data_IF_196090451831
#
_entry.id   IF_196090451831
#
_cell.length_a   1.000
_cell.length_b   1.000
_cell.length_c   1.000
_cell.angle_alpha   90.00
_cell.angle_beta   90.00
_cell.angle_gamma   90.00
#
_symmetry.space_group_name_H-M   'P 1'
#
loop_
_entity.id
_entity.type
_entity.pdbx_description
1 polymer ?
#
# COMPACT_ATOMS: atom_id res chain seq x y z
N UNK A 1 10.77 -35.09 43.49
CA UNK A 1 10.41 -33.73 44.12
C UNK A 1 12.05 -32.80 44.62
N UNK A 2 12.63 -32.08 43.68
CA UNK A 2 13.11 -30.96 43.60
C UNK A 2 13.23 -29.76 43.31
N UNK A 3 13.11 -29.21 44.87
CA UNK A 3 12.88 -27.94 45.27
C UNK A 3 13.81 -27.18 44.83
N UNK A 4 12.98 -26.18 43.58
CA UNK A 4 13.74 -24.90 43.70
C UNK A 4 13.82 -24.03 44.09
N UNK A 5 15.24 -23.04 44.40
CA UNK A 5 15.88 -22.71 45.53
C UNK A 5 14.99 -21.49 45.09
N UNK A 6 14.95 -20.23 46.52
CA UNK A 6 14.46 -18.63 46.21
C UNK A 6 14.56 -17.95 45.11
N UNK A 7 15.72 -18.12 45.24
CA UNK A 7 16.71 -17.03 44.20
C UNK A 7 16.36 -17.48 42.90
N UNK A 8 15.72 -18.28 42.60
CA UNK A 8 15.14 -18.53 40.90
C UNK A 8 14.02 -18.11 41.19
N UNK A 9 13.19 -17.96 41.66
CA UNK A 9 11.37 -17.42 41.89
C UNK A 9 11.85 -15.41 41.80
N UNK A 10 12.98 -15.16 42.40
CA UNK A 10 13.24 -13.77 42.29
C UNK A 10 13.57 -13.02 41.30
N UNK A 11 13.68 -14.14 40.32
CA UNK A 11 14.76 -13.79 38.92
C UNK A 11 13.82 -13.30 38.12
N UNK A 12 12.67 -14.51 38.07
CA UNK A 12 11.52 -14.45 37.26
C UNK A 12 10.61 -13.18 37.48
N UNK A 13 10.58 -12.84 38.63
CA UNK A 13 9.34 -11.81 39.23
C UNK A 13 9.67 -10.73 38.58
N UNK A 14 11.31 -10.27 38.76
CA UNK A 14 11.76 -8.89 38.03
C UNK A 14 11.59 -9.08 36.20
N UNK A 15 12.03 -10.55 35.70
CA UNK A 15 11.70 -10.61 34.22
C UNK A 15 10.64 -9.81 34.06
N UNK A 16 9.07 -10.44 34.84
CA UNK A 16 7.58 -10.17 34.31
C UNK A 16 7.22 -8.62 34.72
N UNK A 17 7.89 -8.17 35.74
CA UNK A 17 8.03 -6.61 36.34
C UNK A 17 8.21 -5.87 35.22
N UNK A 18 8.85 -6.01 34.06
CA UNK A 18 9.29 -5.10 33.39
C UNK A 18 8.71 -5.33 31.55
N UNK A 19 7.82 -5.84 31.46
CA UNK A 19 6.89 -6.18 30.32
C UNK A 19 5.56 -5.58 29.81
N UNK A 20 5.63 -5.06 31.42
CA UNK A 20 4.23 -4.26 30.88
C UNK A 20 4.57 -2.57 30.58
N UNK A 21 5.16 -2.49 30.14
CA UNK A 21 4.90 -1.01 29.28
C UNK A 21 4.06 -1.43 28.48
N UNK A 22 2.80 -0.73 29.10
CA UNK A 22 1.64 -0.20 28.07
C UNK A 22 2.28 0.27 26.83
N UNK A 23 2.64 0.43 25.99
CA UNK A 23 2.42 0.84 24.22
C UNK A 23 0.91 1.61 24.73
N UNK A 24 1.39 3.07 24.82
CA UNK A 24 0.13 3.82 25.04
C UNK A 24 0.01 4.18 23.09
N UNK A 25 -1.07 3.88 22.81
CA UNK A 25 -0.71 4.28 21.41
C UNK A 25 -0.86 5.74 20.68
N UNK A 26 0.30 5.93 20.83
CA UNK A 26 0.96 7.30 20.46
C UNK A 26 0.27 7.55 19.73
N UNK A 27 -0.89 9.18 20.14
CA UNK A 27 -1.74 9.78 19.16
C UNK A 27 -0.62 10.21 18.26
N UNK A 28 -0.26 9.99 17.40
CA UNK A 28 0.37 10.95 16.20
C UNK A 28 -0.44 12.00 15.88
N UNK A 29 -0.21 13.18 15.98
CA UNK A 29 -1.20 14.22 15.47
C UNK A 29 -0.90 14.08 14.17
N UNK A 30 -2.17 14.21 13.80
CA UNK A 30 -2.24 14.47 12.12
C UNK A 30 -1.55 15.65 11.73
N UNK A 31 -0.30 15.58 11.17
CA UNK A 31 0.61 16.66 10.36
C UNK A 31 0.18 16.93 9.43
N UNK A 32 -0.54 18.39 9.59
CA UNK A 32 -1.79 18.49 8.02
C UNK A 32 -0.58 20.29 7.81
N UNK A 33 1.09 19.92 8.21
CA UNK A 33 1.77 20.75 7.73
C UNK A 33 2.13 20.80 6.39
N UNK A 34 1.28 21.64 5.91
CA UNK A 34 2.23 22.41 4.23
C UNK A 34 3.78 22.34 3.86
N UNK A 35 4.09 22.67 4.99
CA UNK A 35 5.40 23.53 5.05
C UNK A 35 6.81 22.20 5.54
N UNK A 36 6.51 20.71 4.95
CA UNK A 36 7.31 20.04 5.80
C UNK A 36 8.70 19.80 4.88
N UNK A 37 9.63 20.18 6.05
CA UNK A 37 11.31 20.14 5.34
C UNK A 37 11.52 19.56 4.13
N UNK A 38 11.73 19.19 3.29
CA UNK A 38 12.12 18.05 2.21
C UNK A 38 13.93 18.23 3.03
N UNK A 39 14.19 17.17 3.70
CA UNK A 39 15.88 16.58 3.97
C UNK A 39 17.02 15.74 3.11
N UNK A 40 16.04 15.57 1.74
CA UNK A 40 16.61 14.75 0.96
C UNK A 40 16.96 15.06 -0.35
N UNK A 41 16.64 16.78 -0.47
CA UNK A 41 17.43 17.60 -1.63
C UNK A 41 16.38 17.03 -3.00
N UNK A 42 15.73 16.45 -2.94
CA UNK A 42 14.37 16.26 -4.05
C UNK A 42 13.82 18.23 -4.33
N UNK A 43 14.14 18.09 -5.89
CA UNK A 43 13.31 19.39 -6.17
C UNK A 43 11.96 19.01 -6.06
N UNK A 44 11.01 20.22 -5.82
CA UNK A 44 9.82 20.19 -5.36
C UNK A 44 9.06 19.32 -6.76
N UNK A 45 9.39 19.69 -7.75
CA UNK A 45 8.83 18.99 -9.22
C UNK A 45 8.75 17.36 -9.54
N UNK A 46 9.94 17.34 -8.86
CA UNK A 46 10.25 15.67 -8.81
C UNK A 46 9.43 15.01 -7.73
N UNK A 47 9.70 15.84 -6.35
CA UNK A 47 8.52 15.26 -5.11
C UNK A 47 6.84 15.18 -5.94
N UNK A 48 6.44 16.55 -6.44
CA UNK A 48 5.16 15.97 -7.09
C UNK A 48 4.75 14.87 -8.00
N UNK A 49 5.69 14.60 -8.82
CA UNK A 49 5.78 13.87 -9.64
C UNK A 49 5.84 12.56 -8.78
N UNK A 50 6.61 12.07 -7.96
CA UNK A 50 6.62 11.19 -7.07
C UNK A 50 5.52 10.73 -6.34
N UNK A 51 4.84 11.68 -6.07
CA UNK A 51 3.66 11.70 -4.88
C UNK A 51 2.22 11.20 -6.03
N UNK A 52 2.35 11.95 -7.29
CA UNK A 52 1.09 12.07 -8.45
C UNK A 52 1.22 11.07 -9.66
N UNK A 53 2.44 10.75 -9.87
CA UNK A 53 2.57 9.97 -10.92
C UNK A 53 1.41 8.39 -10.77
N UNK A 54 0.56 8.11 -11.68
CA UNK A 54 -0.18 7.24 -11.08
C UNK A 54 0.39 5.70 -12.60
N UNK A 55 0.59 4.70 -11.36
CA UNK A 55 0.96 3.53 -11.91
C UNK A 55 -0.92 2.92 -12.62
N UNK A 56 -1.47 3.20 -12.54
CA UNK A 56 -2.69 2.89 -13.39
C UNK A 56 -3.48 2.11 -12.57
N UNK A 57 -3.46 2.11 -10.74
CA UNK A 57 -4.33 1.93 -10.24
C UNK A 57 -5.57 2.68 -9.86
N UNK A 58 -6.75 2.11 -9.45
CA UNK A 58 -8.25 2.41 -9.63
C UNK A 58 -8.86 2.03 -8.41
N UNK A 59 -9.22 2.97 -7.51
CA UNK A 59 -9.74 3.12 -6.24
C UNK A 59 -11.53 2.98 -7.07
N UNK A 60 -11.59 4.88 -7.10
CA UNK A 60 -12.93 5.26 -7.00
C UNK A 60 -13.11 6.52 -8.41
N UNK A 61 -13.95 6.80 -8.66
CA UNK A 61 -14.15 7.69 -9.25
C UNK A 61 -13.30 9.23 -9.00
N UNK A 62 -12.88 9.93 -9.60
CA UNK A 62 -11.59 11.05 -9.68
C UNK A 62 -12.83 12.13 -8.29
N UNK A 63 -13.47 12.10 -9.22
CA UNK A 63 -14.68 13.32 -9.06
C UNK A 63 -15.91 13.08 -7.78
N UNK A 64 -15.77 11.27 -7.30
CA UNK A 64 -16.26 11.39 -6.24
C UNK A 64 -15.37 11.75 -4.97
N UNK A 65 -14.23 11.24 -5.55
CA UNK A 65 -12.70 11.01 -3.97
C UNK A 65 -12.77 12.88 -4.01
N UNK A 66 -12.74 13.80 -4.98
CA UNK A 66 -12.00 15.20 -4.85
C UNK A 66 -13.28 15.81 -3.83
N UNK A 67 -14.57 15.46 -4.60
CA UNK A 67 -15.72 15.77 -3.83
C UNK A 67 -15.82 15.31 -2.32
N UNK A 68 -15.53 14.28 -1.75
CA UNK A 68 -15.41 13.44 -0.33
C UNK A 68 -14.33 14.52 0.39
N UNK A 69 -13.41 14.84 -0.05
CA UNK A 69 -12.15 15.05 0.33
C UNK A 69 -12.15 17.01 0.52
N UNK A 70 -13.53 17.32 -0.28
CA UNK A 70 -14.22 18.56 0.50
C UNK A 70 -14.45 18.88 1.47
N UNK A 71 -15.60 17.71 2.42
CA UNK A 71 -15.63 17.33 3.72
C UNK A 71 -14.74 17.81 4.91
N UNK A 72 -14.74 19.12 5.52
CA UNK A 72 -13.45 18.86 6.49
C UNK A 72 -13.70 17.75 7.66
N UNK A 73 -14.50 17.44 7.80
CA UNK A 73 -14.85 16.63 9.17
C UNK A 73 -14.42 14.84 8.17
N UNK A 74 -14.60 15.01 6.63
CA UNK A 74 -13.97 13.30 6.12
C UNK A 74 -12.53 13.26 6.23
N UNK A 75 -12.17 14.88 5.47
CA UNK A 75 -10.52 15.57 5.58
C UNK A 75 -9.81 14.80 6.92
N UNK A 76 -10.53 15.39 7.81
CA UNK A 76 -9.89 15.30 9.44
C UNK A 76 -9.43 13.73 9.64
N UNK A 77 -10.78 13.15 9.38
CA UNK A 77 -11.03 11.90 9.57
C UNK A 77 -9.80 10.64 8.69
N UNK A 78 -9.42 11.37 7.38
CA UNK A 78 -8.59 10.44 6.67
C UNK A 78 -7.18 11.11 7.19
N UNK A 79 -7.30 12.37 7.68
CA UNK A 79 -5.46 12.82 8.17
C UNK A 79 -5.34 12.10 9.61
N UNK A 80 -6.46 11.55 10.49
CA UNK A 80 -6.21 10.92 11.84
C UNK A 80 -5.65 9.48 11.12
N UNK A 81 -5.82 8.90 10.09
CA UNK A 81 -4.80 7.67 9.21
C UNK A 81 -3.93 7.56 9.13
N UNK A 82 -3.06 8.90 9.26
CA UNK A 82 -1.85 9.31 8.63
C UNK A 82 -1.75 10.33 7.40
N UNK A 83 -2.64 10.26 6.82
CA UNK A 83 -2.56 10.37 5.62
C UNK A 83 -1.84 11.87 5.22
N UNK A 84 -1.06 11.98 4.42
CA UNK A 84 0.06 13.39 4.50
C UNK A 84 -0.79 14.01 3.63
N UNK A 85 -1.22 15.40 3.65
CA UNK A 85 -1.44 16.76 3.28
C UNK A 85 -0.81 17.27 1.79
N UNK A 86 -1.43 17.27 0.76
CA UNK A 86 -0.01 18.27 -0.25
C UNK A 86 -1.05 19.37 -0.96
N UNK A 87 -1.52 20.72 -0.21
CA UNK A 87 -1.58 21.81 -0.53
C UNK A 87 -0.67 21.99 -1.76
N UNK A 88 -0.02 21.77 -1.94
CA UNK A 88 0.37 22.39 -3.69
C UNK A 88 0.17 22.01 -4.61
N UNK A 89 -0.67 20.52 -4.92
CA UNK A 89 -1.81 19.93 -5.31
C UNK A 89 -3.30 21.09 -6.06
N UNK A 90 -3.00 21.27 -7.05
CA UNK A 90 -4.26 21.78 -7.41
C UNK A 90 -5.62 21.66 -7.08
N UNK A 91 -6.14 20.00 -6.99
CA UNK A 91 -7.19 19.76 -5.95
C UNK A 91 -7.00 19.35 -4.80
N UNK A 92 -5.75 19.68 -4.10
CA UNK A 92 -5.67 19.25 -2.76
C UNK A 92 -5.26 17.76 -2.46
N UNK A 93 -5.18 17.10 -4.05
CA UNK A 93 -5.12 15.26 -3.54
C UNK A 93 -3.86 15.08 -2.21
N UNK A 94 -4.06 14.34 -1.38
CA UNK A 94 -2.90 13.82 -0.31
C UNK A 94 -1.83 13.26 -1.21
N UNK A 95 -0.64 13.36 -0.84
CA UNK A 95 0.82 12.42 -0.61
C UNK A 95 -0.06 10.93 -1.08
N UNK A 96 0.77 10.60 -2.20
CA UNK A 96 0.09 8.72 -2.25
C UNK A 96 -0.77 8.75 -3.29
N UNK A 97 -2.00 10.05 -3.74
CA UNK A 97 -2.83 9.96 -4.93
C UNK A 97 -2.84 10.27 -5.95
N UNK A 98 -3.50 9.84 -7.06
CA UNK A 98 -3.15 10.26 -8.77
C UNK A 98 -4.86 10.16 -8.99
N UNK A 99 -4.60 11.11 -10.33
CA UNK A 99 -5.61 10.69 -11.47
C UNK A 99 -5.44 10.22 -11.90
N UNK A 100 -6.24 8.98 -12.48
CA UNK A 100 -5.93 8.14 -13.59
C UNK A 100 -6.97 8.32 -14.62
N UNK A 101 -6.62 8.88 -16.13
CA UNK A 101 -7.28 9.04 -16.93
C UNK A 101 -7.25 7.50 -18.01
N UNK A 102 -8.71 7.64 -18.63
CA UNK A 102 -9.01 6.20 -19.08
C UNK A 102 -9.96 6.21 -20.26
N UNK A 103 -9.20 7.47 -20.99
CA UNK A 103 -9.68 8.04 -22.04
C UNK A 103 -11.26 8.63 -21.90
N UNK A 104 -11.69 9.35 -23.51
CA UNK A 104 -12.93 10.17 -23.36
C UNK A 104 -14.27 9.78 -22.54
N UNK A 105 -13.98 8.26 -23.16
CA UNK A 105 -15.74 7.40 -22.53
C UNK A 105 -15.84 7.09 -21.26
N UNK A 106 -14.56 7.18 -20.64
CA UNK A 106 -15.12 6.47 -19.14
C UNK A 106 -14.26 7.38 -18.15
N UNK A 107 -15.01 7.92 -17.23
CA UNK A 107 -14.33 8.43 -16.09
C UNK A 107 -13.34 8.69 -15.40
N UNK A 108 -12.28 9.75 -15.22
CA UNK A 108 -11.24 9.68 -14.43
C UNK A 108 -11.50 8.75 -12.92
N UNK A 109 -10.45 8.07 -12.43
CA UNK A 109 -10.26 7.31 -11.13
C UNK A 109 -9.05 8.06 -10.61
N UNK A 110 -9.38 8.03 -9.09
CA UNK A 110 -8.32 8.20 -8.04
C UNK A 110 -7.78 6.60 -8.20
N UNK A 111 -6.61 6.52 -7.92
CA UNK A 111 -5.68 5.32 -7.29
C UNK A 111 -4.36 5.90 -6.41
N UNK A 112 -3.64 5.12 -5.97
CA UNK A 112 -2.56 5.19 -5.28
C UNK A 112 -1.55 4.95 -5.83
N UNK A 113 -0.56 5.54 -5.08
CA UNK A 113 0.64 5.52 -6.10
C UNK A 113 1.78 5.06 -4.79
N UNK A 114 2.91 4.81 -5.65
CA UNK A 114 4.43 4.24 -4.34
C UNK A 114 4.56 5.36 -3.15
N UNK A 115 4.04 6.68 -3.61
CA UNK A 115 4.48 7.57 -2.19
C UNK A 115 3.42 7.40 -0.99
N UNK A 116 1.99 6.77 -1.78
CA UNK A 116 1.13 6.16 -0.59
C UNK A 116 1.50 5.48 0.93
N UNK A 117 2.53 4.47 0.42
CA UNK A 117 3.35 3.16 1.32
C UNK A 117 4.69 4.20 1.55
N UNK A 118 5.38 4.76 0.78
CA UNK A 118 6.44 4.89 0.73
C UNK A 118 6.98 6.58 0.95
N UNK A 119 6.20 7.35 1.60
CA UNK A 119 6.60 8.74 1.70
C UNK A 119 5.76 9.04 3.51
N UNK A 120 6.61 8.92 4.49
CA UNK A 120 6.34 9.64 6.09
C UNK A 120 6.42 10.90 6.12
N UNK A 121 6.32 10.97 7.27
CA UNK A 121 6.71 12.29 7.75
C UNK A 121 6.38 12.33 9.50
N UNK A 122 7.23 13.20 10.18
CA UNK A 122 7.55 12.90 11.88
C UNK A 122 7.67 14.58 11.92
N UNK A 123 7.54 15.22 12.88
CA UNK A 123 7.58 16.89 13.77
C UNK A 123 8.27 16.67 14.98
N UNK A 124 9.25 17.44 14.84
CA UNK A 124 10.19 17.57 16.49
C UNK A 124 9.93 18.97 16.40
N UNK A 125 10.09 19.36 18.00
CA UNK A 125 9.78 21.01 18.04
C UNK A 125 8.93 21.63 16.71
N UNK A 126 8.00 21.39 16.29
CA UNK A 126 7.42 22.07 15.81
C UNK A 126 7.63 22.52 13.91
N UNK A 127 8.64 21.20 14.24
CA UNK A 127 9.09 21.23 12.76
C UNK A 127 9.01 20.01 11.84
N UNK A 128 8.51 20.05 10.94
CA UNK A 128 7.85 18.34 10.43
C UNK A 128 9.30 18.56 9.12
N UNK A 129 9.55 17.33 8.85
CA UNK A 129 10.07 16.67 8.30
C UNK A 129 9.98 15.50 7.10
N UNK A 130 9.76 15.84 6.15
CA UNK A 130 8.66 14.49 5.12
C UNK A 130 10.21 13.76 4.75
N UNK A 131 9.99 12.59 4.43
CA UNK A 131 10.93 11.51 4.40
C UNK A 131 10.17 10.84 2.60
N UNK A 132 10.45 10.93 1.65
CA UNK A 132 10.21 10.40 0.51
C UNK A 132 10.87 9.00 0.35
N UNK A 133 10.67 8.05 0.01
CA UNK A 133 11.32 6.56 -0.25
C UNK A 133 10.91 5.91 1.47
N UNK A 134 10.81 6.71 2.46
CA UNK A 134 11.02 6.43 4.00
C UNK A 134 9.34 5.27 4.08
N UNK A 135 9.17 4.13 5.01
CA UNK A 135 8.23 3.39 4.88
C UNK A 135 6.73 4.76 5.77
N UNK A 136 5.84 4.12 5.10
CA UNK A 136 4.72 5.28 5.58
C UNK A 136 4.04 4.60 6.69
N UNK A 137 3.94 5.79 7.63
CA UNK A 137 3.07 5.26 9.20
C UNK A 137 1.66 5.57 9.05
N UNK A 138 1.11 5.43 7.64
CA UNK A 138 -0.40 5.70 7.83
C UNK A 138 -0.92 4.11 8.11
N UNK A 139 -2.51 4.61 8.46
CA UNK A 139 -3.31 2.92 8.69
C UNK A 139 -4.26 2.98 7.80
N UNK A 140 -3.19 2.01 7.25
CA UNK A 140 -4.14 1.88 5.24
C UNK A 140 -5.67 1.62 5.51
N UNK A 141 -5.80 0.33 6.25
CA UNK A 141 -6.95 -0.36 6.35
C UNK A 141 -8.21 0.43 7.26
N UNK A 142 -7.41 1.48 7.98
CA UNK A 142 -8.63 2.66 8.74
C UNK A 142 -9.10 3.23 7.51
N UNK A 143 -7.80 3.84 6.61
CA UNK A 143 -8.58 5.08 5.91
C UNK A 143 -9.46 4.33 5.04
N UNK A 144 -9.30 2.92 4.30
CA UNK A 144 -10.27 2.00 3.73
C UNK A 144 -11.74 2.05 4.11
N UNK A 145 -11.33 1.31 5.25
CA UNK A 145 -12.91 1.75 5.85
C UNK A 145 -13.68 2.99 6.06
N UNK A 146 -12.81 4.07 6.77
CA UNK A 146 -13.56 5.54 6.55
C UNK A 146 -14.05 5.73 5.05
N UNK A 147 -13.59 5.42 3.95
CA UNK A 147 -13.92 5.75 2.41
C UNK A 147 -15.03 4.72 2.44
N UNK A 148 -14.76 3.45 2.50
CA UNK A 148 -15.74 2.70 2.35
C UNK A 148 -17.52 3.01 2.95
N UNK A 149 -17.04 3.48 4.49
CA UNK A 149 -18.16 3.73 5.20
C UNK A 149 -18.95 5.04 4.73
N UNK A 150 -18.36 5.61 4.14
CA UNK A 150 -18.34 7.66 3.93
C UNK A 150 -19.56 7.25 2.55
N UNK A 151 -18.74 6.03 1.63
CA UNK A 151 -19.41 6.06 0.14
C UNK A 151 -20.99 4.67 0.16
N UNK A 152 -21.24 4.14 1.46
CA UNK A 152 -22.09 3.25 1.87
C UNK A 152 -22.99 3.82 2.45
N UNK A 153 -22.97 5.01 3.34
CA UNK A 153 -23.62 5.78 3.88
C UNK A 153 -24.33 7.20 3.27
N UNK A 154 -24.17 7.10 1.68
CA UNK A 154 -24.66 7.92 0.61
C UNK A 154 -25.80 7.09 0.20
N UNK A 155 -26.08 5.39 0.77
CA UNK A 155 -27.09 5.05 0.41
C UNK A 155 -28.31 4.54 1.82
N UNK A 156 -28.96 5.11 1.34
CA UNK A 156 -29.88 4.49 2.67
C UNK A 156 -30.19 3.33 3.11
N UNK A 157 -30.39 2.54 3.80
CA UNK A 157 -31.02 1.39 4.25
C UNK A 157 -32.35 0.82 3.31
N UNK A 158 -33.27 1.84 3.16
CA UNK A 158 -34.13 1.69 2.71
C UNK A 158 -34.31 2.07 1.27
N UNK A 159 -33.78 1.09 -0.11
CA UNK A 159 -33.47 1.05 -1.42
C UNK A 159 -34.51 1.91 -1.66
N UNK A 160 -35.86 0.84 -1.57
CA UNK A 160 -37.00 1.29 -2.42
C UNK A 160 -37.46 2.75 -2.36
N UNK A 161 -37.85 3.29 -0.39
CA UNK A 161 -37.95 4.63 -0.68
C UNK A 161 -36.78 5.77 -1.30
N UNK A 162 -35.58 5.45 -0.95
CA UNK A 162 -34.37 6.12 -1.66
C UNK A 162 -34.82 6.44 -3.12
N UNK A 163 -34.86 5.39 -3.95
CA UNK A 163 -35.10 5.21 -5.15
C UNK A 163 -36.47 5.40 -5.91
N UNK A 164 -37.47 5.44 -4.95
CA UNK A 164 -38.43 6.73 -4.74
C UNK A 164 -38.51 8.28 -5.00
N UNK A 165 -37.42 8.80 -4.10
CA UNK A 165 -37.24 10.04 -3.75
C UNK A 165 -36.04 10.53 -5.32
N UNK A 166 -35.13 9.47 -5.78
CA UNK A 166 -34.61 10.48 -6.63
C UNK A 166 -35.07 10.46 -7.69
N UNK A 167 -36.28 9.97 -8.31
CA UNK A 167 -37.33 9.65 -9.25
C UNK A 167 -38.09 10.97 -9.06
N UNK A 168 -38.42 11.59 -7.87
CA UNK A 168 -39.03 12.79 -7.58
C UNK A 168 -38.17 13.67 -7.32
N UNK A 169 -36.75 14.10 -7.78
CA UNK A 169 -35.97 14.64 -7.55
C UNK A 169 -35.75 15.38 -6.53
N UNK A 170 -35.90 14.44 -5.27
CA UNK A 170 -35.68 15.27 -3.78
C UNK A 170 -35.32 13.89 -2.79
N UNK A 171 -33.90 13.58 -3.40
CA UNK A 171 -32.86 13.19 -2.30
C UNK A 171 -32.60 13.14 -1.23
N UNK A 172 -32.12 12.50 -0.60
CA UNK A 172 -31.77 12.61 1.33
C UNK A 172 -30.42 13.61 1.16
N UNK A 173 -30.79 14.48 1.76
CA UNK A 173 -29.22 15.47 2.06
C UNK A 173 -27.94 15.46 2.01
N UNK A 174 -27.39 14.32 3.05
CA UNK A 174 -26.13 14.00 2.37
C UNK A 174 -25.83 12.89 0.61
N UNK A 175 -26.73 12.30 0.40
CA UNK A 175 -26.38 12.25 -1.29
C UNK A 175 -26.63 13.38 -2.09
N UNK A 176 -27.75 14.01 -1.91
CA UNK A 176 -27.99 15.50 -2.79
C UNK A 176 -26.85 16.28 -2.56
N UNK A 177 -25.96 16.84 -1.32
CA UNK A 177 -24.90 17.58 -1.35
C UNK A 177 -23.93 16.55 -2.18
N UNK A 178 -23.46 15.53 -1.80
CA UNK A 178 -22.64 14.96 -2.58
C UNK A 178 -23.13 14.73 -4.40
N UNK A 179 -24.31 14.52 -4.62
CA UNK A 179 -24.53 14.16 -6.49
C UNK A 179 -24.13 15.76 -7.06
N UNK A 180 -24.76 16.64 -6.16
CA UNK A 180 -24.76 18.47 -6.49
C UNK A 180 -23.30 18.31 -6.71
N UNK A 181 -22.37 18.01 -6.38
CA UNK A 181 -20.77 18.89 -6.48
C UNK A 181 -20.26 18.01 -7.68
N UNK A 182 -20.65 16.15 -7.35
CA UNK A 182 -20.23 15.30 -8.48
C UNK A 182 -20.60 15.40 -9.83
N UNK A 183 -22.07 15.52 -10.02
CA UNK A 183 -22.83 16.32 -11.24
C UNK A 183 -22.07 17.56 -12.02
N UNK A 184 -21.70 18.40 -11.10
CA UNK A 184 -21.21 19.74 -11.05
C UNK A 184 -19.93 20.23 -11.70
N UNK A 185 -19.39 18.92 -11.32
CA UNK A 185 -18.06 18.61 -12.26
C UNK A 185 -17.72 17.82 -13.24
N UNK A 186 -18.76 17.06 -13.80
CA UNK A 186 -19.04 16.52 -14.82
C UNK A 186 -19.94 17.31 -16.10
N UNK A 187 -20.22 18.60 -15.61
CA UNK A 187 -21.44 19.29 -16.36
C UNK A 187 -22.64 18.77 -16.39
N UNK A 188 -23.07 18.10 -15.60
CA UNK A 188 -24.25 17.58 -15.60
C UNK A 188 -25.47 17.93 -14.94
N UNK A 189 -26.61 17.61 -15.03
CA UNK A 189 -27.62 18.59 -14.88
C UNK A 189 -28.50 17.63 -13.78
N UNK A 190 -28.91 17.78 -12.36
CA UNK A 190 -29.32 16.93 -11.74
C UNK A 190 -30.63 16.96 -11.79
N UNK A 191 -30.61 15.39 -12.19
CA UNK A 191 -32.02 14.75 -13.00
C UNK A 191 -32.45 13.63 -12.06
N UNK A 192 -33.46 13.17 -12.26
CA UNK A 192 -33.88 11.90 -11.97
C UNK A 192 -33.39 11.00 -12.65
N UNK A 193 -32.98 11.13 -13.62
CA UNK A 193 -32.17 10.30 -14.94
C UNK A 193 -30.67 10.06 -14.06
N UNK A 194 -29.82 11.14 -14.13
CA UNK A 194 -28.49 11.67 -13.31
C UNK A 194 -28.22 10.97 -11.87
N UNK A 195 -29.53 11.11 -11.03
CA UNK A 195 -29.03 11.19 -9.47
C UNK A 195 -29.17 9.33 -9.32
N UNK A 196 -30.33 8.78 -10.29
CA UNK A 196 -31.06 7.42 -10.04
C UNK A 196 -29.56 6.64 -10.72
N UNK A 197 -28.79 7.18 -12.46
CA UNK A 197 -27.44 6.36 -12.40
C UNK A 197 -26.33 6.59 -11.56
N UNK A 198 -26.29 7.58 -10.74
CA UNK A 198 -25.24 7.80 -10.00
C UNK A 198 -25.13 7.10 -8.67
N UNK A 199 -26.67 7.12 -8.28
CA UNK A 199 -26.90 5.95 -6.87
C UNK A 199 -26.65 5.23 -7.18
N UNK A 200 -26.71 3.68 -8.75
CA UNK A 200 -26.61 2.82 -9.26
C UNK A 200 -25.34 2.73 -9.29
N UNK A 201 -23.76 3.40 -9.50
CA UNK A 201 -22.86 3.36 -10.20
C UNK A 201 -21.91 3.66 -8.77
N UNK A 202 -22.10 3.91 -7.45
CA UNK A 202 -21.79 4.39 -6.19
C UNK A 202 -22.53 2.58 -5.40
N UNK A 203 -23.36 2.54 -5.29
CA UNK A 203 -23.87 1.03 -4.73
C UNK A 203 -23.02 -0.03 -5.84
N UNK A 204 -22.91 -0.37 -7.16
CA UNK A 204 -21.60 -1.02 -7.87
C UNK A 204 -20.96 -1.38 -7.20
N UNK A 205 -19.90 -0.12 -7.00
CA UNK A 205 -18.42 0.36 -7.27
C UNK A 205 -18.00 0.11 -5.61
N UNK A 206 -19.25 0.27 -4.51
CA UNK A 206 -18.89 0.41 -3.16
C UNK A 206 -19.19 -1.46 -3.30
N UNK A 207 -19.93 -2.07 -2.96
CA UNK A 207 -20.00 -3.60 -3.10
C UNK A 207 -18.82 -4.24 -3.94
N UNK A 208 -18.88 -3.79 -4.95
CA UNK A 208 -17.32 -4.23 -5.66
C UNK A 208 -16.21 -4.20 -4.70
N UNK A 209 -15.86 -2.68 -4.05
CA UNK A 209 -14.92 -2.71 -3.33
C UNK A 209 -14.62 -3.17 -1.82
N UNK A 210 -15.84 -3.56 -1.39
CA UNK A 210 -16.07 -4.41 0.13
C UNK A 210 -15.92 -6.00 -0.69
N UNK A 211 -16.42 -6.47 -1.84
CA UNK A 211 -16.40 -7.79 -2.08
C UNK A 211 -14.75 -8.25 -1.96
N UNK A 212 -13.93 -7.29 -2.92
CA UNK A 212 -12.21 -7.20 -3.24
C UNK A 212 -11.29 -7.13 -2.06
N UNK A 213 -12.10 -6.17 -1.43
CA UNK A 213 -10.93 -5.88 -0.30
C UNK A 213 -11.41 -6.62 1.24
N UNK A 214 -12.86 -7.53 1.11
CA UNK A 214 -13.37 -8.29 2.03
C UNK A 214 -13.40 -8.32 3.30
N UNK A 215 -13.70 -9.11 4.06
CA UNK A 215 -14.01 -8.83 5.24
C UNK A 215 -12.53 -8.69 6.19
N UNK A 216 -11.56 -8.61 5.71
CA UNK A 216 -9.92 -9.06 6.14
C UNK A 216 -9.64 -6.90 6.23
N UNK A 217 -9.91 -5.90 6.37
CA UNK A 217 -9.82 -4.69 6.71
C UNK A 217 -10.48 -4.78 8.29
N UNK A 218 -9.25 -5.68 9.51
CA UNK A 218 -9.56 -5.33 10.62
C UNK A 218 -8.01 -4.52 10.62
N UNK A 219 -8.45 -2.97 11.61
CA UNK A 219 -7.24 -1.97 11.75
C UNK A 219 -6.29 -2.46 12.78
N UNK A 220 -6.98 -3.51 13.95
CA UNK A 220 -6.17 -3.61 14.63
C UNK A 220 -5.21 -5.17 14.75
N UNK A 221 -5.31 -5.43 13.45
CA UNK A 221 -4.80 -6.61 12.69
C UNK A 221 -3.57 -5.76 11.98
N UNK A 222 -3.34 -4.88 11.32
CA UNK A 222 -2.48 -4.22 10.69
C UNK A 222 -1.84 -3.56 11.35
N UNK A 223 -2.31 -2.41 11.68
CA UNK A 223 -1.71 -0.90 12.76
C UNK A 223 -0.98 0.03 11.48
N UNK A 224 -0.44 0.86 12.29
CA UNK A 224 0.21 1.60 11.58
C UNK A 224 1.07 1.87 10.80
N UNK A 225 1.55 2.24 9.62
CA UNK A 225 2.70 1.47 8.72
C UNK A 225 3.21 0.12 8.41
N UNK A 226 1.73 -0.68 8.60
CA UNK A 226 1.48 -2.20 8.42
C UNK A 226 0.72 -2.67 7.59
N UNK A 227 0.97 -3.78 6.27
CA UNK A 227 0.34 -3.96 5.46
C UNK A 227 0.38 -5.65 4.88
N UNK A 228 -0.47 -6.32 4.79
CA UNK A 228 -0.37 -7.59 4.43
C UNK A 228 -0.10 -7.97 2.90
N UNK A 229 0.62 -7.46 2.20
CA UNK A 229 0.83 -7.13 0.96
C UNK A 229 0.54 -8.39 -0.37
N UNK A 230 0.88 -9.83 0.57
CA UNK A 230 0.66 -10.94 -0.36
C UNK A 230 -0.49 -11.22 0.00
N UNK A 231 -1.05 -11.22 1.43
CA UNK A 231 -2.52 -12.10 1.42
C UNK A 231 -3.51 -10.97 0.40
N UNK A 232 -3.18 -9.59 0.95
CA UNK A 232 -4.16 -8.62 0.26
C UNK A 232 -4.16 -8.73 -1.36
N UNK A 233 -2.44 -8.71 -1.92
CA UNK A 233 -2.11 -8.77 -3.48
C UNK A 233 -3.09 -9.79 -3.96
N UNK A 234 -2.75 -10.86 -3.41
CA UNK A 234 -3.53 -12.18 -3.90
C UNK A 234 -4.88 -12.15 -3.90
N UNK A 235 -5.48 -11.55 -2.59
CA UNK A 235 -7.21 -11.35 -2.83
C UNK A 235 -7.45 -10.52 -4.08
N UNK A 236 -6.92 -9.44 -4.36
CA UNK A 236 -7.07 -8.69 -4.88
C UNK A 236 -6.58 -9.28 -6.93
N UNK A 237 -5.72 -10.02 -6.68
CA UNK A 237 -5.58 -10.95 -8.16
C UNK A 237 -6.50 -11.98 -8.37
N UNK A 238 -6.79 -13.04 -7.63
CA UNK A 238 -6.95 -14.23 -7.22
C UNK A 238 -8.74 -14.04 -7.21
N UNK A 239 -9.34 -13.48 -6.63
CA UNK A 239 -10.55 -13.56 -5.99
C UNK A 239 -11.67 -13.21 -7.71
N UNK A 240 -10.93 -12.31 -8.33
CA UNK A 240 -11.82 -12.23 -9.94
C UNK A 240 -11.78 -13.70 -10.63
N UNK A 241 -10.64 -14.66 -10.46
CA UNK A 241 -10.78 -15.86 -10.83
C UNK A 241 -11.75 -17.24 -10.24
N UNK A 242 -11.69 -16.66 -9.28
CA UNK A 242 -12.65 -17.90 -8.63
C UNK A 242 -12.95 -17.19 -7.13
N UNK A 243 -14.20 -16.40 -6.47
CA UNK A 243 -14.73 -16.07 -5.22
C UNK A 243 -13.85 -17.20 -4.03
N UNK A 244 -13.96 -18.61 -4.17
CA UNK A 244 -13.52 -19.38 -3.13
C UNK A 244 -11.61 -19.18 -3.18
N UNK A 245 -11.00 -17.74 -4.04
CA UNK A 245 -9.69 -17.91 -3.53
C UNK A 245 -9.88 -17.12 -2.78
N UNK A 246 -10.41 -16.29 -2.34
CA UNK A 246 -10.26 -15.23 -0.82
C UNK A 246 -9.22 -15.87 0.14
N UNK A 247 -8.63 -15.36 0.84
CA UNK A 247 -8.27 -16.01 1.71
C UNK A 247 -7.76 -14.62 3.07
N UNK A 248 -7.89 -14.53 4.57
CA UNK A 248 -7.98 -13.54 5.39
C UNK A 248 -6.66 -13.45 4.91
N UNK A 249 -6.11 -11.76 4.90
CA UNK A 249 -5.18 -10.88 4.72
C UNK A 249 -4.60 -10.32 6.35
N UNK A 250 -4.30 -11.61 6.91
CA UNK A 250 -3.95 -11.39 8.40
C UNK A 250 -2.29 -11.45 9.14
N UNK A 251 -1.21 -11.33 8.01
CA UNK A 251 0.23 -11.52 8.33
C UNK A 251 0.91 -9.89 7.86
N UNK A 252 0.30 -9.30 8.46
CA UNK A 252 0.61 -7.86 7.95
C UNK A 252 2.10 -7.76 8.36
N UNK A 253 3.04 -7.20 7.41
CA UNK A 253 4.55 -6.66 8.10
C UNK A 253 4.65 -4.99 7.72
N UNK A 254 5.72 -4.74 8.29
CA UNK A 254 6.02 -3.40 8.11
C UNK A 254 6.52 -3.10 6.56
N UNK A 255 6.21 -1.65 5.94
CA UNK A 255 6.85 -1.00 4.76
C UNK A 255 8.10 -1.17 4.73
N UNK A 256 9.20 -1.39 4.20
CA UNK A 256 10.50 -0.99 3.95
C UNK A 256 10.65 -0.51 3.33
N UNK A 257 11.61 0.87 3.55
CA UNK A 257 12.19 1.38 3.00
C UNK A 257 12.50 1.56 1.51
N UNK A 258 12.43 2.48 0.74
CA UNK A 258 12.93 2.00 -0.76
C UNK A 258 14.45 2.41 -0.98
N UNK A 259 15.33 2.80 -0.23
CA UNK A 259 16.57 3.72 -0.50
C UNK A 259 17.23 2.56 -0.77
N UNK A 260 18.43 2.14 -1.74
CA UNK A 260 18.95 0.89 -1.54
C UNK A 260 18.21 0.08 -2.60
N UNK A 261 16.93 -0.36 -2.73
CA UNK A 261 16.25 -1.75 -3.02
C UNK A 261 16.67 -1.91 -4.13
N UNK A 262 17.11 -1.54 -5.37
CA UNK A 262 17.75 -1.70 -6.60
C UNK A 262 18.94 -2.31 -6.77
N UNK A 263 19.65 -2.36 -5.39
CA UNK A 263 20.75 -2.84 -5.21
C UNK A 263 20.75 -4.95 -4.90
N UNK A 264 19.85 -5.15 -4.34
CA UNK A 264 19.11 -7.00 -4.35
C UNK A 264 18.74 -7.20 -5.12
N UNK A 265 19.07 -8.68 -5.33
CA UNK A 265 18.75 -9.39 -6.67
C UNK A 265 17.46 -10.05 -6.07
N UNK A 266 17.13 -10.52 -4.54
CA UNK A 266 15.83 -10.63 -4.09
C UNK A 266 15.12 -9.83 -3.60
N UNK A 267 13.76 -9.29 -3.22
CA UNK A 267 12.82 -8.50 -2.72
C UNK A 267 11.61 -9.42 -2.07
N UNK A 268 10.91 -8.11 -1.32
CA UNK A 268 10.01 -9.12 -0.53
C UNK A 268 10.14 -10.00 0.97
N UNK A 269 9.80 -9.75 1.86
CA UNK A 269 9.98 -10.25 2.86
C UNK A 269 10.66 -11.77 2.92
N UNK A 270 9.87 -12.25 2.36
CA UNK A 270 9.86 -13.83 1.66
C UNK A 270 11.09 -14.20 0.86
N UNK A 271 11.34 -12.79 0.03
CA UNK A 271 12.46 -13.78 -1.39
C UNK A 271 11.27 -13.82 -1.97
N UNK A 272 10.55 -13.63 -2.60
CA UNK A 272 10.02 -14.05 -3.25
C UNK A 272 10.00 -13.25 -4.83
N UNK A 273 10.37 -12.57 -5.13
CA UNK A 273 10.59 -12.25 -6.68
C UNK A 273 12.09 -11.60 -6.41
N UNK A 274 12.24 -12.01 -7.72
CA UNK A 274 13.93 -11.51 -8.06
C UNK A 274 13.48 -10.55 -9.41
N UNK A 275 13.02 -9.72 -10.16
CA UNK A 275 13.01 -9.33 -11.07
C UNK A 275 11.92 -7.60 -10.63
N UNK A 276 12.70 -6.60 -10.20
CA UNK A 276 11.88 -5.32 -10.17
C UNK A 276 10.67 -4.84 -10.60
N UNK A 277 10.19 -4.70 -12.24
CA UNK A 277 9.46 -4.43 -12.65
C UNK A 277 8.63 -5.74 -12.47
N UNK A 278 8.67 -6.90 -12.71
CA UNK A 278 7.63 -8.04 -12.20
C UNK A 278 6.76 -7.83 -10.71
N UNK A 279 7.68 -7.26 -9.81
CA UNK A 279 7.48 -7.19 -8.34
C UNK A 279 6.46 -5.48 -8.57
N UNK A 280 6.52 -4.57 -9.27
CA UNK A 280 6.03 -3.67 -9.56
C UNK A 280 5.23 -3.71 -9.99
N UNK A 281 4.39 -4.74 -11.61
CA UNK A 281 3.44 -5.04 -11.54
C UNK A 281 2.65 -5.54 -10.73
N UNK A 282 3.15 -6.44 -9.97
CA UNK A 282 2.70 -7.46 -8.74
C UNK A 282 2.00 -6.53 -7.43
N UNK A 283 2.88 -5.69 -7.38
CA UNK A 283 2.26 -4.82 -6.50
C UNK A 283 1.08 -3.87 -7.18
N UNK A 284 1.63 -3.01 -8.20
CA UNK A 284 0.13 -2.53 -8.38
C UNK A 284 -0.90 -3.07 -8.66
N UNK A 285 -1.13 -4.46 -9.13
CA UNK A 285 -2.09 -5.22 -9.43
C UNK A 285 -2.96 -5.53 -8.16
N UNK A 286 -2.07 -5.70 -7.58
CA UNK A 286 -2.44 -5.75 -5.47
C UNK A 286 -2.92 -4.48 -5.23
N UNK A 287 -2.89 -3.41 -5.54
CA UNK A 287 -3.63 -2.61 -4.95
C UNK A 287 -4.59 -1.47 -5.80
N UNK A 288 -5.21 -2.48 -6.54
CA UNK A 288 -6.26 -2.07 -7.43
C UNK A 288 -6.32 -1.68 -9.17
N UNK A 289 -5.04 -2.29 -9.45
CA UNK A 289 -5.17 -1.94 -11.06
C UNK A 289 -6.22 -2.86 -11.45
N UNK A 290 -6.67 -2.75 -12.53
CA UNK A 290 -7.48 -3.59 -13.29
C UNK A 290 -7.04 -4.73 -13.97
N UNK A 291 -7.17 -5.70 -13.94
CA UNK A 291 -6.36 -6.41 -14.42
C UNK A 291 -7.75 -7.98 -15.22
N UNK A 292 -8.77 -8.36 -14.81
CA UNK A 292 -9.50 -9.02 -15.99
C UNK A 292 -10.36 -8.39 -16.46
N UNK A 293 -10.92 -9.00 -17.93
CA UNK A 293 -11.63 -8.03 -18.42
C UNK A 293 -13.11 -8.56 -18.28
N UNK A 294 -13.04 -10.00 -18.16
CA UNK A 294 -14.26 -10.44 -18.04
C UNK A 294 -14.74 -10.31 -16.15
N UNK A 295 -16.36 -10.50 -16.50
CA UNK A 295 -17.14 -10.35 -14.63
C UNK A 295 -17.14 -12.43 -14.45
N UNK A 296 -17.43 -12.09 -13.14
CA UNK A 296 -18.11 -13.81 -12.68
C UNK A 296 -18.93 -14.71 -13.12
N UNK A 297 -20.05 -14.18 -13.93
CA UNK A 297 -21.18 -13.77 -14.63
C UNK A 297 -20.84 -14.20 -16.02
N UNK A 298 -19.58 -14.09 -16.49
CA UNK A 298 -19.60 -14.58 -17.75
C UNK A 298 -19.20 -16.16 -17.98
N UNK A 299 -19.78 -17.00 -19.22
CA UNK A 299 -19.68 -17.81 -19.47
C UNK A 299 -18.17 -18.92 -19.82
N UNK A 300 -17.76 -17.31 -20.80
CA UNK A 300 -16.64 -17.97 -21.39
C UNK A 300 -15.09 -16.46 -21.84
N UNK A 301 -14.22 -16.75 -21.47
CA UNK A 301 -13.20 -16.36 -21.76
C UNK A 301 -12.95 -15.31 -23.03
N UNK A 302 -12.67 -13.84 -23.16
CA UNK A 302 -12.51 -13.30 -24.13
C UNK A 302 -11.29 -14.38 -25.25
N UNK A 303 -11.82 -14.13 -26.53
CA UNK A 303 -11.20 -14.83 -27.65
C UNK A 303 -9.88 -14.31 -27.44
N UNK A 304 -9.53 -12.73 -27.44
CA UNK A 304 -8.29 -12.42 -27.49
C UNK A 304 -7.64 -12.14 -26.24
N UNK A 305 -6.21 -13.11 -25.97
CA UNK A 305 -5.08 -12.74 -24.68
C UNK A 305 -5.11 -11.38 -24.17
N UNK A 306 -5.26 -10.60 -25.04
CA UNK A 306 -5.13 -9.16 -24.83
C UNK A 306 -6.48 -8.29 -24.09
N UNK A 307 -7.50 -9.13 -24.31
CA UNK A 307 -8.88 -8.88 -23.82
C UNK A 307 -8.76 -9.49 -22.02
N UNK A 308 -8.55 -10.85 -22.26
CA UNK A 308 -8.05 -11.41 -20.57
C UNK A 308 -7.61 -10.95 -20.06
N UNK A 309 -6.50 -10.60 -20.58
CA UNK A 309 -5.74 -9.94 -19.57
C UNK A 309 -5.28 -8.16 -19.33
N UNK A 310 -6.67 -7.34 -20.02
CA UNK A 310 -6.96 -6.27 -20.00
C UNK A 310 -6.48 -5.51 -18.05
N UNK A 311 -5.65 -4.86 -18.54
CA UNK A 311 -5.15 -4.43 -17.27
C UNK A 311 -4.99 -2.70 -17.26
N UNK A 312 -5.21 -1.56 -16.18
CA UNK A 312 -4.93 -0.56 -16.28
C UNK A 312 -3.46 -0.28 -16.24
N UNK A 313 -2.62 -0.71 -15.75
CA UNK A 313 -1.33 -0.91 -15.25
C UNK A 313 -0.67 0.22 -16.26
N UNK A 314 0.28 1.31 -16.36
CA UNK A 314 0.86 2.13 -17.00
C UNK A 314 2.55 1.60 -16.52
N UNK A 315 2.86 0.82 -17.59
CA UNK A 315 4.40 0.39 -18.08
C UNK A 315 5.35 1.43 -17.66
N UNK A 316 5.11 2.17 -18.33
CA UNK A 316 6.20 3.57 -18.62
C UNK A 316 6.13 4.72 -17.87
N UNK A 317 4.74 4.52 -16.80
CA UNK A 317 4.86 5.38 -15.61
C UNK A 317 5.96 4.76 -14.54
N UNK A 318 5.37 3.29 -14.36
CA UNK A 318 6.13 2.22 -13.54
C UNK A 318 7.43 2.58 -13.82
N UNK A 319 8.33 2.24 -14.95
CA UNK A 319 9.54 2.38 -15.10
C UNK A 319 10.07 3.94 -14.84
N UNK A 320 9.29 4.85 -15.19
CA UNK A 320 9.72 6.27 -14.42
C UNK A 320 9.89 6.51 -12.97
N UNK A 321 8.84 5.62 -12.22
CA UNK A 321 8.51 5.84 -11.01
C UNK A 321 10.21 5.21 -10.62
N UNK A 322 10.62 3.91 -10.94
CA UNK A 322 11.84 2.88 -10.26
C UNK A 322 13.10 4.13 -11.22
N UNK A 323 12.93 4.73 -11.91
CA UNK A 323 14.15 5.63 -12.12
C UNK A 323 14.31 6.59 -11.38
N UNK A 324 13.44 7.30 -10.83
CA UNK A 324 13.09 8.18 -9.90
C UNK A 324 13.33 8.09 -8.34
N UNK A 325 12.95 6.19 -7.83
CA UNK A 325 13.45 5.68 -6.74
C UNK A 325 15.18 5.68 -6.71
N UNK A 326 15.46 5.81 -7.73
CA UNK A 326 16.90 4.99 -7.96
C UNK A 326 18.10 6.32 -7.67
N UNK A 327 17.27 7.51 -7.63
CA UNK A 327 17.22 8.46 -7.53
C UNK A 327 17.28 9.20 -6.36
N UNK A 328 16.61 8.54 -5.44
CA UNK A 328 16.43 8.97 -3.90
C UNK A 328 17.37 8.17 -3.11
N UNK A 329 18.04 9.49 -2.26
CA UNK A 329 19.14 9.22 -1.42
C UNK A 329 18.18 8.94 -0.16
N UNK A 330 19.15 8.37 0.75
CA UNK A 330 18.26 8.13 2.08
C UNK A 330 18.35 9.82 3.01
N UNK A 331 17.89 9.74 3.92
CA UNK A 331 17.33 10.91 4.53
C UNK A 331 18.74 11.07 5.62
N UNK A 332 19.77 13.02 5.35
CA UNK A 332 20.24 13.26 6.48
C UNK A 332 19.71 13.31 7.71
N UNK A 333 20.70 13.33 8.18
CA UNK A 333 19.86 13.56 10.45
C UNK A 333 20.25 15.41 10.08
N UNK A 334 18.84 15.77 10.08
CA UNK A 334 18.74 17.23 10.06
C UNK A 334 19.36 17.89 11.34
N UNK A 335 19.85 18.88 10.86
CA UNK A 335 20.91 19.52 12.02
C UNK A 335 20.10 20.27 12.96
N UNK A 336 18.55 20.39 12.78
CA UNK A 336 17.57 21.15 14.31
C UNK A 336 17.08 19.81 14.60
N UNK A 337 17.68 18.40 14.30
CA UNK A 337 17.20 17.38 15.66
C UNK A 337 18.59 17.60 16.55
N UNK A 338 18.30 16.66 17.65
CA UNK A 338 19.58 16.96 18.99
C UNK A 338 21.18 15.81 18.16
N UNK A 339 21.99 16.45 18.51
CA UNK A 339 23.22 16.00 17.97
C UNK A 339 23.17 14.18 18.10
N UNK A 340 23.90 13.79 16.93
CA UNK A 340 24.05 12.09 17.48
C UNK A 340 25.40 12.18 18.34
N UNK A 341 24.86 11.55 19.42
CA UNK A 341 26.01 11.19 20.71
C UNK A 341 26.81 10.07 20.20
N UNK A 342 28.15 10.84 19.71
CA UNK A 342 29.48 10.05 18.78
C UNK A 342 29.64 8.50 19.73
N UNK A 343 29.83 8.68 21.09
CA UNK A 343 30.28 7.66 22.23
C UNK A 343 29.09 6.51 21.89
N UNK A 344 27.90 7.40 22.15
CA UNK A 344 26.70 6.15 22.16
C UNK A 344 26.88 5.30 20.74
N UNK A 345 26.72 6.04 19.61
CA UNK A 345 27.03 6.00 18.20
C UNK A 345 28.09 4.82 18.20
N UNK A 346 29.04 4.92 18.80
CA UNK A 346 30.56 4.13 18.66
C UNK A 346 30.13 2.68 19.66
N UNK A 347 29.37 3.03 20.37
CA UNK A 347 29.11 1.34 21.49
C UNK A 347 28.03 0.74 20.31
N UNK A 348 27.16 1.67 20.21
CA UNK A 348 25.75 1.11 19.25
C UNK A 348 26.46 -0.36 17.81
N UNK A 349 27.48 0.51 17.69
CA UNK A 349 28.50 0.26 16.25
C UNK A 349 29.29 -1.09 16.80
N UNK A 350 30.15 -1.10 17.80
CA UNK A 350 30.55 -2.32 18.24
C UNK A 350 29.87 -3.56 18.50
N UNK A 351 28.42 -3.60 19.21
CA UNK A 351 27.46 -4.59 19.65
C UNK A 351 26.51 -4.68 18.40
N UNK A 352 26.35 -3.76 17.59
CA UNK A 352 25.69 -4.13 15.99
C UNK A 352 26.79 -5.36 15.26
N UNK A 353 28.40 -5.06 15.21
CA UNK A 353 29.53 -6.05 14.46
C UNK A 353 29.87 -7.21 15.45
N UNK A 354 29.52 -6.89 16.40
CA UNK A 354 30.64 -7.53 17.60
C UNK A 354 31.98 -7.31 17.83
N UNK A 355 32.37 -8.00 18.64
CA UNK A 355 34.12 -7.22 18.91
C UNK A 355 34.73 -8.59 20.32
N UNK A 356 35.51 -9.46 18.92
CA UNK A 356 36.02 -10.92 19.46
C UNK A 356 36.68 -10.51 20.73
N UNK A 357 37.50 -9.10 20.92
CA UNK A 357 38.84 -8.51 22.11
C UNK A 357 37.94 -8.40 23.40
N UNK A 358 36.58 -8.01 23.62
CA UNK A 358 35.79 -7.98 24.09
C UNK A 358 34.74 -9.04 24.61
N UNK A 359 34.70 -10.19 23.89
CA UNK A 359 33.84 -11.43 23.87
C UNK A 359 32.23 -10.61 23.65
N UNK A 360 32.16 -9.77 22.78
CA UNK A 360 30.87 -9.24 22.61
C UNK A 360 30.60 -10.17 20.83
N UNK A 361 29.35 -11.22 20.79
CA UNK A 361 29.53 -11.76 19.64
C UNK A 361 28.40 -11.08 18.76
N UNK A 362 28.91 -11.44 17.40
CA UNK A 362 28.68 -10.76 16.35
C UNK A 362 26.73 -10.85 15.75
N UNK A 363 26.05 -10.59 16.40
CA UNK A 363 24.42 -11.09 16.24
C UNK A 363 23.87 -10.39 15.23
N UNK A 364 23.81 -9.15 15.19
CA UNK A 364 23.67 -8.28 13.97
C UNK A 364 23.85 -8.26 12.94
N UNK A 365 24.82 -8.42 12.48
CA UNK A 365 25.66 -7.34 11.71
C UNK A 365 25.82 -9.37 10.62
N UNK A 366 25.67 -10.51 11.38
CA UNK A 366 25.93 -11.87 10.65
C UNK A 366 24.72 -11.85 9.70
N UNK A 367 23.69 -11.25 10.03
CA UNK A 367 22.11 -11.37 8.90
C UNK A 367 22.13 -10.15 8.12
N UNK A 368 22.21 -8.98 9.15
CA UNK A 368 22.28 -7.52 8.35
C UNK A 368 23.46 -6.84 8.53
N UNK A 369 24.01 -7.19 7.14
CA UNK A 369 25.23 -6.81 6.60
C UNK A 369 24.98 -5.30 6.17
N UNK A 370 25.44 -4.31 6.97
CA UNK A 370 25.61 -2.73 6.66
C UNK A 370 26.24 -2.63 5.84
N UNK A 371 25.92 -2.40 4.47
CA UNK A 371 26.49 -2.21 2.84
C UNK A 371 26.26 -0.43 2.45
N UNK A 372 27.33 0.44 2.34
CA UNK A 372 26.58 1.66 2.22
C UNK A 372 26.01 1.41 0.34
N UNK A 373 24.92 2.22 0.69
CA UNK A 373 24.15 2.61 -0.57
C UNK A 373 24.98 3.05 -1.76
N UNK A 374 24.81 2.46 -2.69
CA UNK A 374 26.20 2.69 -4.37
C UNK A 374 24.82 3.03 -4.92
N UNK A 375 26.00 4.46 -6.51
CA UNK A 375 25.06 4.51 -7.08
C UNK A 375 24.48 3.33 -7.51
N UNK A 376 23.52 3.10 -8.42
CA UNK A 376 22.74 1.74 -9.14
C UNK A 376 24.43 1.54 -10.31
N UNK A 377 24.16 0.23 -10.45
CA UNK A 377 24.77 0.04 -10.81
C UNK A 377 24.38 -0.28 -12.61
N UNK A 378 24.60 -0.20 -13.87
CA UNK A 378 24.15 -0.18 -15.19
C UNK A 378 24.52 -2.26 -15.45
N UNK A 379 24.71 -2.83 -14.44
CA UNK A 379 24.83 -4.51 -14.68
C UNK A 379 23.88 -4.86 -13.65
N UNK A 380 22.96 -4.42 -12.93
CA UNK A 380 21.84 -5.00 -12.47
C UNK A 380 22.85 -5.00 -10.52
N UNK A 381 22.08 -5.50 -10.35
CA UNK A 381 21.76 -5.91 -8.21
C UNK A 381 23.60 -6.40 -8.45
N UNK A 382 23.77 -5.42 -7.29
CA UNK A 382 25.32 -5.85 -6.64
C UNK A 382 25.07 -6.56 -5.38
N UNK A 383 24.33 -6.65 -4.93
CA UNK A 383 23.75 -7.17 -3.30
C UNK A 383 23.25 -8.58 -3.62
N UNK A 384 24.09 -9.71 -3.33
CA UNK A 384 23.07 -10.77 -3.00
C UNK A 384 22.43 -11.22 -1.66
N UNK A 385 20.92 -11.60 -1.93
CA UNK A 385 20.48 -11.77 -0.47
C UNK A 385 20.81 -13.12 -0.11
N UNK A 386 20.87 -13.59 0.98
CA UNK A 386 21.04 -14.91 1.73
C UNK A 386 19.67 -15.00 2.30
N UNK A 387 19.05 -16.32 1.54
CA UNK A 387 17.52 -17.09 1.73
C UNK A 387 17.96 -17.63 3.33
N UNK A 388 17.78 -16.98 4.38
CA UNK A 388 18.07 -17.86 6.13
C UNK A 388 16.66 -18.19 6.18
N UNK A 389 16.67 -19.95 6.49
CA UNK A 389 15.34 -20.58 6.86
C UNK A 389 15.14 -20.21 7.93
N UNK A 390 13.37 -19.92 8.05
CA UNK A 390 13.01 -19.22 8.35
C UNK A 390 12.95 -19.73 10.62
N UNK A 391 13.01 -21.50 10.41
CA UNK A 391 13.40 -21.79 11.80
C UNK A 391 14.32 -21.68 12.36
N UNK A 392 15.52 -20.62 12.01
CA UNK A 392 16.66 -20.24 12.25
C UNK A 392 16.66 -18.77 12.18
N UNK A 393 16.16 -18.17 11.70
CA UNK A 393 15.08 -16.37 12.11
C UNK A 393 14.60 -16.45 13.21
N UNK A 394 13.53 -17.78 13.50
CA UNK A 394 12.70 -18.01 14.57
C UNK A 394 11.65 -16.75 14.87
N UNK A 395 11.14 -16.03 13.54
CA UNK A 395 10.67 -14.73 13.58
C UNK A 395 8.85 -15.61 13.27
N UNK A 396 8.36 -15.02 13.03
CA UNK A 396 6.26 -15.27 13.29
C UNK A 396 6.37 -15.49 11.59
N UNK A 397 6.10 -17.12 11.38
CA UNK A 397 5.97 -17.66 10.08
C UNK A 397 4.70 -17.14 9.80
N UNK A 398 3.79 -16.21 9.16
CA UNK A 398 2.38 -16.50 9.26
C UNK A 398 2.50 -15.55 7.87
N UNK A 399 3.32 -14.99 7.53
CA UNK A 399 3.75 -14.42 5.85
C UNK A 399 3.91 -15.32 5.22
N UNK A 400 4.82 -15.56 5.41
CA UNK A 400 5.56 -16.62 4.56
C UNK A 400 4.42 -17.69 4.26
N UNK A 401 3.86 -18.78 5.50
CA UNK A 401 2.89 -19.43 5.07
C UNK A 401 1.62 -19.58 4.44
N UNK A 402 0.95 -18.17 4.55
CA UNK A 402 -0.23 -17.55 3.86
C UNK A 402 0.24 -17.62 2.40
N UNK A 403 1.69 -16.95 1.97
CA UNK A 403 1.56 -17.32 0.62
C UNK A 403 2.22 -18.65 0.33
N UNK A 404 3.38 -19.19 0.32
CA UNK A 404 3.67 -20.57 -0.36
C UNK A 404 2.64 -21.53 -0.12
N UNK A 405 1.64 -21.46 1.14
CA UNK A 405 0.79 -22.77 1.28
C UNK A 405 -0.44 -22.56 0.09
N UNK A 406 -0.27 -21.18 -0.07
CA UNK A 406 -1.95 -20.72 -1.25
C UNK A 406 -2.15 -21.75 -2.59
N UNK A 407 -2.78 -21.84 -2.48
CA UNK A 407 -3.44 -22.47 -3.62
C UNK A 407 -4.64 -21.59 -4.52
N UNK A 408 -4.74 -21.59 -5.91
CA UNK A 408 -5.30 -21.06 -6.55
C UNK A 408 -6.05 -21.52 -7.55
N UNK A 409 -7.57 -21.61 -7.46
CA UNK A 409 -7.97 -21.90 -8.68
C UNK A 409 -8.18 -20.72 -10.28
N UNK A 410 -7.71 -21.22 -10.84
CA UNK A 410 -7.32 -20.43 -11.88
C UNK A 410 -8.88 -19.93 -12.96
N UNK A 411 -9.82 -20.81 -12.25
CA UNK A 411 -11.00 -20.69 -13.24
C UNK A 411 -11.25 -20.43 -14.35
N UNK A 412 -11.82 -19.46 -14.83
CA UNK A 412 -11.75 -19.08 -16.40
C UNK A 412 -10.25 -19.07 -17.32
N UNK A 413 -9.38 -19.29 -16.72
CA UNK A 413 -8.33 -19.74 -17.48
C UNK A 413 -7.96 -20.92 -17.55
N UNK A 414 -8.41 -21.74 -17.09
CA UNK A 414 -8.49 -23.54 -16.97
C UNK A 414 -7.27 -23.83 -16.84
N UNK A 415 -6.52 -23.78 -16.48
CA UNK A 415 -5.00 -23.92 -15.40
C UNK A 415 -5.24 -24.93 -14.67
N UNK A 416 -6.21 -25.51 -14.04
CA UNK A 416 -6.16 -26.26 -12.81
C UNK A 416 -6.06 -24.84 -11.59
N UNK A 417 -5.50 -25.67 -9.96
CA UNK A 417 -5.44 -25.32 -9.24
C UNK A 417 -4.11 -25.49 -9.65
N UNK A 418 -3.41 -23.83 -8.88
CA UNK A 418 -1.63 -23.61 -9.09
C UNK A 418 -1.47 -23.30 -7.53
N UNK A 419 -0.05 -23.33 -7.33
CA UNK A 419 0.73 -22.64 -5.86
C UNK A 419 0.07 -20.87 -6.26
N UNK A 420 0.53 -20.14 -5.16
CA UNK A 420 0.21 -18.98 -5.37
C UNK A 420 1.43 -17.77 -6.38
N UNK A 421 2.15 -18.81 -6.15
CA UNK A 421 3.85 -18.37 -6.48
C UNK A 421 3.38 -18.54 -8.21
N UNK A 422 3.36 -19.61 -8.09
CA UNK A 422 3.09 -19.62 -9.98
C UNK A 422 1.98 -19.21 -10.52
N UNK A 423 1.06 -18.76 -9.80
CA UNK A 423 -0.43 -18.53 -10.73
C UNK A 423 0.40 -16.55 -10.82
N UNK A 424 0.66 -16.10 -9.45
CA UNK A 424 1.45 -15.03 -10.23
C UNK A 424 2.52 -14.13 -10.86
N UNK A 425 3.06 -15.63 -10.91
CA UNK A 425 4.51 -15.41 -12.03
C UNK A 425 3.62 -15.84 -13.48
N UNK A 426 2.93 -16.23 -13.54
CA UNK A 426 1.78 -16.79 -14.91
C UNK A 426 1.49 -15.32 -15.29
N UNK A 427 0.39 -14.87 -14.43
CA UNK A 427 -0.31 -13.37 -14.40
C UNK A 427 1.08 -12.29 -14.89
N UNK A 428 2.00 -12.04 -14.34
CA UNK A 428 2.98 -11.03 -14.37
C UNK A 428 3.77 -11.22 -15.95
N UNK A 429 3.66 -12.38 -16.25
CA UNK A 429 4.76 -12.59 -17.45
C UNK A 429 3.76 -12.71 -18.81
N UNK A 430 2.02 -12.94 -18.62
CA UNK A 430 1.02 -12.54 -19.35
C UNK A 430 0.99 -10.99 -19.82
N UNK A 431 1.24 -10.39 -18.45
CA UNK A 431 1.10 -9.15 -19.05
C UNK A 431 2.05 -8.05 -19.26
N UNK A 432 3.49 -8.58 -19.20
CA UNK A 432 4.55 -8.30 -19.70
C UNK A 432 4.85 -8.75 -21.29
N UNK A 433 4.29 -9.33 -21.75
CA UNK A 433 4.19 -9.72 -22.86
C UNK A 433 3.57 -9.23 -23.54
N UNK A 434 2.69 -9.05 -22.92
CA UNK A 434 1.36 -8.15 -23.85
C UNK A 434 1.76 -7.02 -23.74
N UNK A 435 2.35 -6.43 -23.41
CA UNK A 435 2.96 -4.89 -23.13
C UNK A 435 3.97 -4.63 -23.45
N UNK A 436 4.79 -6.07 -24.67
CA UNK A 436 6.28 -5.66 -24.92
C UNK A 436 7.39 -5.07 -23.79
N UNK A 437 6.66 -5.47 -22.12
CA UNK A 437 8.00 -5.58 -21.21
C UNK A 437 9.28 -6.48 -21.74
N UNK A 438 8.93 -7.36 -22.24
CA UNK A 438 9.52 -8.66 -22.09
C UNK A 438 10.81 -8.66 -22.98
N UNK A 439 10.39 -7.48 -24.16
CA UNK A 439 12.10 -7.42 -25.24
C UNK A 439 12.49 -6.66 -24.32
N UNK A 440 13.04 -6.08 -23.11
CA UNK A 440 13.77 -5.07 -22.49
C UNK A 440 14.56 -5.77 -21.37
N UNK A 441 16.02 -6.36 -22.00
CA UNK A 441 16.57 -6.81 -20.93
C UNK A 441 17.40 -5.84 -19.67
N UNK A 442 16.43 -4.68 -19.79
CA UNK A 442 17.41 -3.67 -18.61
C UNK A 442 16.39 -3.67 -17.06
#
# INVERSE_FOLDING_TARGET
>A
MHFFSPRVMALVAVLVAVSTVHCQAIDLPASQNSNASNIQGWPEQIRQQWYHMSAGTQLIPYDWFVTLIEDESLLSAFGATGILANEAHPDKLPVGFARVDRGASSPAMVGFTCAFCHTSEFTYNNHSFRIEGGPSLQYNARFLQILFKSLGELIPPDVPAFMKSLKESNPPDKFKAFATRVLARRGEAMTPYTLVTLAMDVTKRTQGLLARSGRDLSPEQWGPGRFDALGRGGNTVFAPLNPDNLRPANASVSIPPLWGVWEYDWVQWSGSIQHPLARNIAQVIGVNAGLFAWTQTATSLPSEKSDVFRSSIDLRALKTLETLARQLPPPRWPSTLPAIDRALAAKGKELYHGNRDKGIPNLCAHCHVATPIQSPSPNGPSLHVAMVPLKEIGTDSLYLENFSRRTVDTGPLQRGRMSAKDASEFVTNELMALNGAAADPE
#
